data_IF_040089278183
#
_entry.id   IF_040089278183
#
_cell.length_a   1.000
_cell.length_b   1.000
_cell.length_c   1.000
_cell.angle_alpha   90.00
_cell.angle_beta   90.00
_cell.angle_gamma   90.00
#
_symmetry.space_group_name_H-M   'P 1'
#
loop_
_entity.id
_entity.type
_entity.pdbx_description
1 polymer ?
#
# COMPACT_ATOMS: atom_id res chain seq x y z
N UNK A 1 -64.63 19.00 45.51
CA UNK A 1 -64.61 20.38 43.92
C UNK A 1 -63.50 19.98 43.71
N UNK A 2 -64.03 20.17 42.25
CA UNK A 2 -62.48 20.20 41.41
C UNK A 2 -60.70 20.64 41.38
N UNK A 3 -60.21 19.98 41.42
CA UNK A 3 -59.38 20.49 40.71
C UNK A 3 -58.67 19.17 39.32
N UNK A 4 -57.79 20.05 38.13
CA UNK A 4 -57.42 20.17 37.04
C UNK A 4 -56.25 18.91 37.16
N UNK A 5 -55.96 18.08 35.47
CA UNK A 5 -55.31 17.46 35.22
C UNK A 5 -55.04 17.94 34.25
N UNK A 6 -53.67 18.42 33.72
CA UNK A 6 -53.53 18.83 32.39
C UNK A 6 -52.56 17.73 31.78
N UNK A 7 -52.85 16.97 31.03
CA UNK A 7 -51.48 15.88 30.36
C UNK A 7 -50.77 16.53 29.27
N UNK A 8 -49.61 16.88 29.19
CA UNK A 8 -48.63 17.26 28.23
C UNK A 8 -48.14 15.81 27.50
N UNK A 9 -48.47 15.94 26.20
CA UNK A 9 -48.18 14.68 24.81
C UNK A 9 -46.90 15.41 24.41
N UNK A 10 -45.67 14.85 25.23
CA UNK A 10 -44.38 15.03 24.25
C UNK A 10 -43.82 14.19 23.38
N UNK A 11 -44.43 14.68 22.17
CA UNK A 11 -43.79 13.89 20.59
C UNK A 11 -42.54 13.74 20.52
N UNK A 12 -41.46 12.62 20.85
CA UNK A 12 -40.52 12.11 20.59
C UNK A 12 -40.10 11.72 19.49
N UNK A 13 -39.98 12.53 18.34
CA UNK A 13 -39.53 12.32 16.76
C UNK A 13 -37.87 11.70 16.48
N UNK A 14 -37.45 10.91 17.52
CA UNK A 14 -36.10 10.24 16.38
C UNK A 14 -35.95 10.22 15.90
N UNK A 15 -35.44 11.59 14.93
CA UNK A 15 -34.96 11.20 13.37
C UNK A 15 -33.67 9.94 13.33
N UNK A 16 -33.60 8.95 13.39
CA UNK A 16 -32.06 8.76 12.75
C UNK A 16 -31.90 8.20 11.57
N UNK A 17 -31.03 9.35 11.35
CA UNK A 17 -29.87 10.10 9.24
C UNK A 17 -28.92 8.81 9.65
N UNK A 18 -29.11 7.41 9.67
CA UNK A 18 -28.04 6.77 8.73
C UNK A 18 -28.02 7.06 7.57
N UNK A 19 -26.57 8.45 8.14
CA UNK A 19 -25.99 8.47 6.60
C UNK A 19 -24.98 7.28 6.26
N UNK A 20 -25.20 6.70 4.65
CA UNK A 20 -24.70 6.17 4.25
C UNK A 20 -23.50 7.21 3.63
N UNK A 21 -22.32 7.29 4.49
CA UNK A 21 -21.09 8.06 3.72
C UNK A 21 -20.57 6.95 2.65
N UNK A 22 -20.54 7.13 1.56
CA UNK A 22 -19.82 6.99 0.25
C UNK A 22 -18.28 7.06 0.48
N UNK A 23 -17.87 5.77 0.71
CA UNK A 23 -16.38 6.09 0.85
C UNK A 23 -15.63 6.75 -0.02
N UNK A 24 -14.76 7.94 0.13
CA UNK A 24 -13.65 9.11 -0.88
C UNK A 24 -12.80 8.27 -1.02
N UNK A 25 -12.56 8.89 -2.55
CA UNK A 25 -11.04 7.83 -3.14
C UNK A 25 -10.10 8.13 -2.76
N UNK A 26 -9.68 7.39 -1.81
CA UNK A 26 -7.90 7.58 -1.77
C UNK A 26 -7.18 8.39 -2.89
N UNK A 27 -6.30 8.58 -2.32
CA UNK A 27 -5.14 10.28 -3.43
C UNK A 27 -4.01 10.06 -2.47
N UNK A 28 -4.01 10.14 -1.54
CA UNK A 28 -2.50 9.88 -0.77
C UNK A 28 -1.84 8.49 -1.48
N UNK A 29 -0.49 8.94 -1.30
CA UNK A 29 0.37 7.10 -1.03
C UNK A 29 0.57 6.54 -0.15
N UNK A 30 -0.01 5.05 0.00
CA UNK A 30 -0.55 4.63 1.85
C UNK A 30 1.16 4.31 1.82
N UNK A 31 0.83 3.69 2.94
CA UNK A 31 2.49 3.20 3.83
C UNK A 31 1.40 2.07 4.67
N UNK A 32 3.11 1.47 4.58
CA UNK A 32 2.67 0.06 5.74
C UNK A 32 4.16 -0.51 6.70
N UNK A 33 4.28 -0.55 7.33
CA UNK A 33 5.24 -0.83 8.98
C UNK A 33 5.30 -2.33 8.67
N UNK A 34 6.18 -3.36 7.84
CA UNK A 34 6.29 -4.51 7.80
C UNK A 34 7.22 -5.34 8.84
N UNK A 35 6.37 -5.87 10.14
CA UNK A 35 7.44 -6.02 11.55
C UNK A 35 7.86 -7.14 10.20
N UNK A 36 9.13 -7.65 11.09
CA UNK A 36 10.16 -8.67 11.24
C UNK A 36 9.15 -9.91 11.73
N UNK A 37 9.14 -10.98 11.09
CA UNK A 37 8.49 -12.45 11.36
C UNK A 37 9.43 -12.93 13.14
N UNK A 38 9.02 -13.33 13.95
CA UNK A 38 9.45 -14.10 14.83
C UNK A 38 9.97 -15.45 14.51
N UNK A 39 9.52 -16.45 13.79
CA UNK A 39 9.13 -17.38 12.65
C UNK A 39 8.65 -17.04 11.49
N UNK A 40 9.40 -17.85 10.50
CA UNK A 40 8.89 -17.94 8.95
C UNK A 40 7.42 -18.49 8.61
N UNK A 41 6.81 -18.02 8.17
CA UNK A 41 5.64 -18.77 7.73
C UNK A 41 5.94 -19.60 6.59
N UNK A 42 4.56 -20.83 7.09
CA UNK A 42 4.57 -21.76 6.07
C UNK A 42 3.85 -21.77 4.51
N UNK A 43 4.39 -21.29 3.77
CA UNK A 43 4.03 -21.32 2.65
C UNK A 43 2.94 -22.56 2.09
N UNK A 44 1.88 -22.41 2.34
CA UNK A 44 0.78 -23.43 2.19
C UNK A 44 -0.36 -22.41 1.54
N UNK A 45 -0.37 -21.32 1.40
CA UNK A 45 -1.75 -20.42 0.96
C UNK A 45 -2.74 -20.17 2.11
N UNK A 46 -2.54 -20.59 3.68
CA UNK A 46 -3.27 -20.60 4.73
C UNK A 46 -2.59 -19.08 5.61
N UNK A 47 -3.40 -18.51 5.92
CA UNK A 47 -3.25 -17.16 6.63
C UNK A 47 -3.08 -17.47 8.63
N UNK A 48 -2.80 -18.42 8.83
CA UNK A 48 -2.96 -19.02 10.41
C UNK A 48 -1.82 -18.97 10.85
N UNK A 49 -0.70 -18.82 10.05
CA UNK A 49 0.54 -18.45 11.15
C UNK A 49 0.87 -17.82 11.86
N UNK A 50 1.36 -17.69 13.09
CA UNK A 50 1.53 -16.37 13.85
C UNK A 50 2.73 -15.13 13.28
N UNK A 51 3.36 -15.53 12.31
CA UNK A 51 3.88 -14.64 11.32
C UNK A 51 2.59 -13.30 10.67
N UNK A 52 1.81 -13.91 10.07
CA UNK A 52 0.54 -12.95 9.44
C UNK A 52 0.07 -12.59 10.52
N UNK A 53 -0.38 -12.97 12.17
CA UNK A 53 -1.15 -13.02 12.86
C UNK A 53 -0.65 -11.23 13.67
N UNK A 54 0.73 -11.47 13.66
CA UNK A 54 1.76 -10.32 14.13
C UNK A 54 1.64 -9.29 12.70
N UNK A 55 1.65 -9.53 11.82
CA UNK A 55 1.42 -8.28 10.44
C UNK A 55 -0.23 -7.86 10.50
N UNK A 56 -0.05 -6.43 10.36
CA UNK A 56 -1.34 -5.34 10.39
C UNK A 56 -1.54 -5.45 8.78
N UNK A 57 -2.73 -5.97 8.84
CA UNK A 57 -3.64 -5.59 7.03
C UNK A 57 -3.29 -4.16 6.84
N UNK A 58 -3.21 -3.87 5.38
CA UNK A 58 -3.12 -3.17 4.59
C UNK A 58 -4.41 -2.66 4.63
N UNK A 59 -4.74 -1.61 4.61
CA UNK A 59 -5.94 -0.28 4.22
C UNK A 59 -6.60 -1.29 2.68
N UNK A 60 -7.76 -2.01 2.54
CA UNK A 60 -8.61 -2.45 1.55
C UNK A 60 -7.92 -1.95 -0.24
N UNK A 61 -7.57 -2.41 -0.84
CA UNK A 61 -7.62 -2.32 -2.17
C UNK A 61 -8.59 -1.35 -3.29
N UNK A 62 -8.04 -0.20 -3.69
CA UNK A 62 -9.17 0.82 -4.63
C UNK A 62 -8.86 0.40 -5.81
N UNK A 63 -9.80 0.77 -6.71
CA UNK A 63 -10.07 0.61 -8.21
C UNK A 63 -8.29 1.43 -8.76
N UNK A 64 -7.44 1.23 -9.29
CA UNK A 64 -6.37 1.89 -9.55
C UNK A 64 -6.62 3.15 -10.09
N UNK A 65 -7.35 3.05 -11.67
CA UNK A 65 -7.38 4.34 -12.17
C UNK A 65 -8.03 5.69 -11.23
N UNK A 66 -9.21 5.39 -10.57
CA UNK A 66 -9.88 6.38 -10.01
C UNK A 66 -9.93 6.33 -8.36
N UNK A 67 -8.86 5.84 -7.62
CA UNK A 67 -9.08 5.59 -5.72
C UNK A 67 -10.53 5.31 -5.46
N UNK A 68 -11.35 4.54 -6.26
CA UNK A 68 -12.63 4.44 -6.00
C UNK A 68 -13.03 3.06 -4.79
N UNK A 69 -13.27 2.60 -3.89
CA UNK A 69 -13.73 1.23 -3.93
C UNK A 69 -13.25 0.38 -4.89
N UNK A 70 -12.45 -0.63 -4.54
CA UNK A 70 -11.74 -1.62 -5.71
C UNK A 70 -12.84 -3.15 -5.94
N UNK A 71 -12.66 -3.56 -6.47
CA UNK A 71 -12.76 -5.44 -6.55
C UNK A 71 -12.43 -5.68 -7.40
N UNK A 72 -12.08 -7.23 -6.61
CA UNK A 72 -12.59 -8.02 -6.05
C UNK A 72 -12.16 -7.19 -4.65
N UNK A 73 -12.88 -7.66 -3.50
CA UNK A 73 -12.62 -6.81 -2.36
C UNK A 73 -11.15 -7.59 -1.89
N UNK A 74 -9.87 -6.81 -1.74
CA UNK A 74 -8.53 -7.83 -1.22
C UNK A 74 -7.97 -6.36 -0.55
N UNK A 75 -7.18 -7.20 0.18
CA UNK A 75 -6.40 -6.84 1.34
C UNK A 75 -5.21 -7.57 1.29
N UNK A 76 -4.29 -6.65 2.02
CA UNK A 76 -2.88 -7.91 2.43
C UNK A 76 -2.02 -7.78 3.27
N UNK A 77 -1.12 -8.01 3.75
CA UNK A 77 0.10 -8.41 4.56
C UNK A 77 1.32 -8.76 4.20
N UNK A 78 2.47 -7.42 4.44
CA UNK A 78 3.45 -8.37 4.19
C UNK A 78 4.40 -7.96 5.73
N UNK A 79 5.21 -9.62 6.00
CA UNK A 79 6.26 -9.40 6.59
C UNK A 79 7.82 -9.90 5.99
N UNK A 80 8.41 -10.04 7.05
CA UNK A 80 10.47 -10.16 6.59
C UNK A 80 10.70 -10.94 7.52
N UNK A 81 12.05 -11.35 7.26
CA UNK A 81 12.86 -11.77 8.29
C UNK A 81 14.46 -12.15 7.46
N UNK A 82 15.38 -13.30 7.42
CA UNK A 82 16.60 -12.95 7.30
C UNK A 82 16.73 -13.70 5.45
N UNK A 83 16.06 -14.29 5.40
CA UNK A 83 15.92 -14.94 4.20
C UNK A 83 14.83 -14.32 2.88
N UNK A 84 13.72 -14.08 3.47
CA UNK A 84 12.89 -13.83 2.85
C UNK A 84 11.97 -12.41 3.07
N UNK A 85 11.25 -11.50 2.00
CA UNK A 85 10.32 -11.05 1.99
C UNK A 85 9.04 -11.42 1.73
N UNK A 86 7.96 -11.23 2.77
CA UNK A 86 7.03 -11.95 2.97
C UNK A 86 5.79 -11.26 2.68
N UNK A 87 4.56 -11.89 1.47
CA UNK A 87 3.19 -11.03 1.27
C UNK A 87 2.47 -12.12 1.06
N UNK A 88 1.24 -11.59 1.95
CA UNK A 88 -0.11 -12.30 1.97
C UNK A 88 -1.41 -11.30 1.53
N UNK A 89 -1.93 -12.42 0.50
CA UNK A 89 -3.28 -11.68 -0.14
C UNK A 89 -4.20 -12.81 0.52
N UNK A 90 -5.36 -12.08 0.43
CA UNK A 90 -7.24 -12.47 1.37
C UNK A 90 -7.57 -11.68 -0.21
N UNK A 91 -8.48 -12.62 -0.81
CA UNK A 91 -9.29 -12.16 -2.22
C UNK A 91 -10.40 -12.49 -1.88
N UNK A 92 -11.67 -11.37 -1.72
CA UNK A 92 -12.66 -12.39 -2.13
C UNK A 92 -13.63 -12.10 -3.48
N UNK A 93 -13.20 -13.40 -4.17
CA UNK A 93 -14.00 -13.25 -5.64
C UNK A 93 -15.16 -14.24 -5.72
N UNK A 94 -16.18 -13.83 -6.66
CA UNK A 94 -17.17 -15.05 -6.88
C UNK A 94 -17.20 -15.66 -8.10
N UNK A 95 -16.15 -15.64 -8.65
CA UNK A 95 -15.34 -16.14 -9.69
C UNK A 95 -14.37 -16.30 -10.31
N UNK A 96 -13.61 -17.64 -9.93
CA UNK A 96 -12.34 -18.07 -10.14
C UNK A 96 -11.88 -18.19 -11.64
N UNK A 97 -11.14 -17.86 -12.10
CA UNK A 97 -10.22 -17.99 -13.46
C UNK A 97 -8.95 -18.24 -13.30
N UNK A 98 -8.15 -18.96 -13.68
CA UNK A 98 -6.91 -19.43 -13.94
C UNK A 98 -6.60 -20.67 -14.61
N UNK A 99 -6.40 -20.73 -15.57
CA UNK A 99 -6.13 -21.73 -16.71
C UNK A 99 -5.00 -21.63 -17.70
N UNK A 100 -4.48 -20.66 -17.78
CA UNK A 100 -3.01 -20.16 -18.25
C UNK A 100 -2.18 -21.09 -17.27
N UNK A 101 -0.92 -21.46 -18.31
CA UNK A 101 0.12 -22.08 -17.83
C UNK A 101 1.04 -22.09 -19.09
N UNK A 102 2.37 -23.11 -18.65
CA UNK A 102 3.75 -22.73 -20.00
C UNK A 102 4.56 -21.64 -19.31
N UNK A 103 5.69 -21.18 -19.84
CA UNK A 103 6.37 -20.54 -19.45
C UNK A 103 6.06 -18.95 -19.79
N UNK A 104 6.44 -18.40 -18.50
CA UNK A 104 6.16 -16.89 -18.95
C UNK A 104 4.58 -16.79 -18.68
N UNK A 105 3.72 -17.12 -18.45
CA UNK A 105 1.82 -16.79 -18.92
C UNK A 105 1.97 -15.77 -18.36
N UNK A 106 0.99 -15.30 -19.32
CA UNK A 106 0.60 -13.48 -19.16
C UNK A 106 -0.78 -13.55 -17.71
N UNK A 107 -0.32 -14.24 -16.86
CA UNK A 107 -0.98 -13.94 -15.82
C UNK A 107 -1.97 -12.83 -15.29
N UNK A 108 -1.33 -11.84 -15.67
CA UNK A 108 -2.79 -10.07 -15.60
C UNK A 108 -3.44 -10.03 -16.73
N UNK A 109 -4.37 -11.27 -17.68
CA UNK A 109 -5.52 -11.54 -18.08
C UNK A 109 -6.19 -12.18 -17.68
N UNK A 110 -5.69 -12.51 -16.32
CA UNK A 110 -6.99 -13.47 -15.56
C UNK A 110 -6.69 -13.21 -14.11
N UNK A 111 -7.16 -14.04 -13.10
CA UNK A 111 -7.11 -14.24 -11.86
C UNK A 111 -5.91 -14.35 -11.42
N UNK A 112 -4.99 -13.12 -10.71
CA UNK A 112 -3.99 -13.22 -10.22
C UNK A 112 -3.71 -11.95 -9.29
N UNK A 113 -2.56 -11.80 -8.27
CA UNK A 113 -2.15 -11.08 -7.54
C UNK A 113 -0.88 -10.70 -7.99
N UNK A 114 -0.60 -9.40 -7.69
CA UNK A 114 0.79 -8.96 -8.63
C UNK A 114 1.43 -8.43 -7.05
N UNK A 115 3.09 -8.61 -7.73
CA UNK A 115 3.57 -7.09 -6.46
C UNK A 115 4.48 -6.53 -7.13
N UNK A 116 4.94 -5.29 -7.63
CA UNK A 116 6.00 -4.97 -8.06
C UNK A 116 6.77 -3.86 -6.88
N UNK A 117 7.76 -4.00 -7.25
CA UNK A 117 9.03 -3.57 -6.20
C UNK A 117 10.31 -2.70 -6.81
N UNK A 118 10.37 -1.49 -5.92
CA UNK A 118 11.47 -1.05 -6.15
C UNK A 118 12.41 -0.82 -4.85
N UNK A 119 13.25 -1.63 -4.50
CA UNK A 119 13.76 -1.81 -3.44
C UNK A 119 14.81 -0.62 -2.73
N UNK A 120 15.17 1.01 -3.55
CA UNK A 120 16.20 2.13 -2.97
C UNK A 120 14.57 3.10 -2.88
N UNK A 121 13.89 2.99 -3.85
CA UNK A 121 12.48 3.63 -3.82
C UNK A 121 12.68 4.51 -4.62
N UNK A 122 13.52 4.72 -5.44
CA UNK A 122 14.06 6.10 -6.23
C UNK A 122 12.92 5.86 -7.63
N UNK A 123 11.91 5.40 -7.82
CA UNK A 123 11.26 5.08 -8.81
C UNK A 123 11.87 4.67 -10.44
N UNK A 124 12.99 4.06 -10.55
CA UNK A 124 13.95 4.23 -11.72
C UNK A 124 13.64 2.21 -11.66
N UNK A 125 13.87 1.67 -11.71
CA UNK A 125 14.46 0.32 -11.93
C UNK A 125 13.15 -0.17 -10.29
N UNK A 126 12.53 -1.74 -11.07
CA UNK A 126 11.98 -2.60 -9.84
C UNK A 126 11.61 -3.65 -10.90
N UNK A 127 11.09 -4.71 -9.48
CA UNK A 127 11.05 -6.07 -10.24
C UNK A 127 9.07 -6.56 -10.03
N UNK A 128 8.52 -7.45 -10.90
CA UNK A 128 7.26 -7.60 -10.91
C UNK A 128 7.11 -8.80 -10.81
N UNK A 129 6.41 -9.14 -10.05
CA UNK A 129 6.45 -10.65 -9.75
C UNK A 129 4.36 -10.92 -9.34
N UNK A 130 3.70 -12.48 -10.17
CA UNK A 130 2.57 -12.73 -9.93
C UNK A 130 2.27 -13.82 -9.46
N UNK A 131 1.21 -14.41 -9.07
CA UNK A 131 0.98 -15.47 -8.59
C UNK A 131 -0.52 -15.94 -8.50
N UNK A 132 -0.67 -16.45 -9.42
CA UNK A 132 -2.82 -16.96 -10.14
C UNK A 132 -2.98 -17.73 -8.85
N UNK A 133 -3.90 -18.09 -8.57
CA UNK A 133 -4.84 -18.80 -8.03
C UNK A 133 -4.76 -20.67 -8.32
N UNK A 134 -4.13 -21.20 -9.55
CA UNK A 134 -3.80 -22.13 -10.39
C UNK A 134 -2.14 -22.13 -9.13
N UNK A 135 -1.50 -21.51 -8.73
CA UNK A 135 -0.25 -21.59 -8.18
C UNK A 135 0.92 -21.43 -9.40
N UNK A 136 0.64 -20.94 -10.59
CA UNK A 136 1.81 -20.50 -11.62
C UNK A 136 1.91 -18.97 -11.08
N UNK A 137 2.78 -18.49 -11.84
CA UNK A 137 4.48 -17.62 -11.53
C UNK A 137 4.20 -16.97 -12.35
N UNK A 138 4.46 -15.78 -12.43
CA UNK A 138 5.35 -14.74 -13.62
C UNK A 138 6.37 -13.86 -12.74
N UNK A 139 7.50 -14.00 -13.73
CA UNK A 139 8.43 -13.10 -12.69
C UNK A 139 9.44 -12.11 -13.77
N UNK A 140 9.35 -10.99 -13.70
CA UNK A 140 10.37 -9.79 -14.52
C UNK A 140 10.40 -8.71 -13.38
N UNK A 141 11.56 -8.34 -14.43
CA UNK A 141 12.39 -7.05 -14.13
C UNK A 141 12.31 -5.88 -15.19
N UNK A 142 12.25 -4.65 -14.46
CA UNK A 142 12.65 -3.70 -15.35
C UNK A 142 13.62 -2.56 -14.89
N UNK A 143 14.40 -2.45 -15.65
CA UNK A 143 15.85 -1.26 -15.57
C UNK A 143 15.41 0.57 -15.37
N UNK A 144 14.04 0.73 -16.39
CA UNK A 144 13.34 1.59 -16.10
C UNK A 144 11.86 1.62 -16.35
N UNK A 145 11.12 2.14 -15.95
CA UNK A 145 9.41 2.51 -16.48
C UNK A 145 9.25 1.75 -17.59
N UNK A 146 8.99 0.04 -17.62
CA UNK A 146 8.77 -0.76 -18.79
C UNK A 146 9.97 -0.75 -19.83
N UNK A 147 11.60 -1.15 -19.57
CA UNK A 147 12.42 -0.71 -20.35
C UNK A 147 12.76 -2.48 -19.17
N UNK A 148 13.42 -3.41 -20.47
CA UNK A 148 13.54 -3.26 -21.85
C UNK A 148 11.79 -3.87 -21.81
N UNK A 149 11.50 -4.00 -23.56
CA UNK A 149 10.07 -4.21 -23.88
C UNK A 149 10.40 -5.69 -24.17
N UNK A 150 9.30 -6.15 -24.66
CA UNK A 150 7.90 -5.89 -24.02
C UNK A 150 7.57 -6.27 -22.89
N UNK A 151 8.15 -7.00 -22.07
CA UNK A 151 7.53 -7.77 -20.92
C UNK A 151 8.88 -7.93 -20.07
N UNK A 152 9.82 -6.99 -19.92
CA UNK A 152 11.03 -7.24 -19.37
C UNK A 152 12.05 -7.70 -19.13
N UNK A 153 12.87 -8.48 -18.51
CA UNK A 153 13.85 -9.78 -18.59
C UNK A 153 13.54 -10.75 -18.25
N UNK A 154 12.87 -11.82 -19.15
CA UNK A 154 11.72 -12.71 -19.04
C UNK A 154 12.55 -13.91 -18.77
N UNK A 155 14.03 -13.78 -18.96
CA UNK A 155 14.85 -14.92 -18.41
C UNK A 155 15.83 -14.78 -16.98
N UNK A 156 15.18 -13.97 -16.42
CA UNK A 156 15.55 -13.15 -14.24
C UNK A 156 14.52 -14.41 -13.85
N UNK A 157 14.82 -15.27 -13.46
CA UNK A 157 14.15 -16.03 -11.98
C UNK A 157 14.27 -15.37 -10.69
N UNK A 158 13.25 -15.17 -10.24
CA UNK A 158 13.55 -14.13 -8.89
C UNK A 158 13.52 -15.64 -7.80
N UNK A 159 13.14 -16.68 -7.98
CA UNK A 159 12.94 -17.58 -6.72
C UNK A 159 12.27 -17.87 -5.99
N UNK A 160 10.51 -17.33 -6.34
CA UNK A 160 9.78 -16.81 -5.87
C UNK A 160 9.23 -18.29 -5.50
N UNK A 161 8.47 -18.44 -3.84
CA UNK A 161 7.72 -19.21 -3.38
C UNK A 161 6.30 -18.92 -3.45
N UNK A 162 5.35 -19.78 -3.84
CA UNK A 162 4.01 -19.39 -3.64
C UNK A 162 3.16 -20.66 -3.44
N UNK A 163 2.32 -20.38 -2.91
CA UNK A 163 1.11 -21.50 -2.45
C UNK A 163 -0.46 -20.69 -2.46
N UNK A 164 -1.43 -21.18 -2.57
CA UNK A 164 -2.53 -20.63 -2.27
C UNK A 164 -3.80 -21.63 -1.66
N UNK A 165 -4.64 -21.32 -0.73
CA UNK A 165 -5.77 -21.52 -0.56
C UNK A 165 -7.28 -21.05 -1.17
N UNK A 166 -7.83 -22.24 -1.88
CA UNK A 166 -8.93 -22.04 -2.43
C UNK A 166 -10.45 -21.78 -1.47
N UNK A 167 -11.21 -21.05 -2.27
CA UNK A 167 -12.91 -21.14 -1.35
C UNK A 167 -13.45 -21.15 -2.41
N UNK A 168 -13.56 -22.48 -3.10
CA UNK A 168 -14.25 -22.59 -4.44
C UNK A 168 -13.39 -23.81 -5.46
N UNK A 169 -13.78 -23.74 -6.81
CA UNK A 169 -13.07 -24.27 -7.82
C UNK A 169 -12.66 -23.20 -8.97
N UNK A 170 -11.44 -23.62 -9.19
CA UNK A 170 -11.02 -23.04 -10.45
C UNK A 170 -11.61 -23.42 -12.14
N UNK A 171 -12.22 -22.43 -12.95
CA UNK A 171 -12.48 -22.57 -14.14
C UNK A 171 -13.51 -23.35 -14.41
N UNK A 172 -14.49 -22.67 -13.49
CA UNK A 172 -16.07 -23.47 -13.46
C UNK A 172 -16.79 -22.62 -13.57
N UNK A 173 -17.92 -22.49 -13.63
CA UNK A 173 -19.13 -21.55 -14.01
C UNK A 173 -19.62 -21.33 -12.70
N UNK A 174 -19.30 -22.33 -11.31
CA UNK A 174 -19.43 -22.26 -9.97
C UNK A 174 -19.76 -20.91 -9.12
N UNK A 175 -20.39 -20.78 -8.36
CA UNK A 175 -20.28 -19.30 -7.34
C UNK A 175 -18.77 -19.74 -6.64
N UNK A 176 -17.95 -18.86 -6.20
CA UNK A 176 -16.63 -19.07 -5.39
C UNK A 176 -16.83 -18.00 -4.30
N UNK A 177 -15.90 -17.98 -3.18
CA UNK A 177 -16.14 -17.06 -2.19
C UNK A 177 -14.39 -16.57 -2.08
N UNK A 178 -13.17 -17.13 -3.01
CA UNK A 178 -12.42 -16.01 -3.32
C UNK A 178 -10.95 -17.11 -3.17
N UNK A 179 -9.85 -16.47 -2.56
CA UNK A 179 -8.59 -17.53 -2.02
C UNK A 179 -8.16 -16.78 -1.46
N UNK A 180 -6.82 -17.53 -0.93
CA UNK A 180 -5.84 -16.34 -0.33
C UNK A 180 -4.60 -17.29 -0.50
N UNK A 181 -3.63 -15.94 -0.83
CA UNK A 181 -2.11 -16.63 -1.48
C UNK A 181 -1.23 -15.80 -0.88
N UNK A 182 -0.06 -16.56 -0.53
CA UNK A 182 1.20 -16.32 0.19
C UNK A 182 2.61 -16.47 -0.74
N UNK A 183 2.81 -15.20 -1.01
CA UNK A 183 4.53 -14.90 -1.62
C UNK A 183 5.60 -14.89 -0.83
N UNK A 184 6.77 -15.59 -1.26
CA UNK A 184 8.27 -15.76 -0.59
C UNK A 184 8.87 -15.57 -1.27
N UNK A 185 9.77 -13.93 -1.18
CA UNK A 185 10.47 -13.79 -2.13
C UNK A 185 11.93 -13.64 -1.14
N UNK A 186 13.15 -14.55 -2.09
CA UNK A 186 14.06 -14.25 -1.65
C UNK A 186 15.34 -13.13 -1.29
N UNK A 187 15.63 -12.91 -1.13
CA UNK A 187 16.35 -11.30 -0.74
C UNK A 187 17.26 -11.36 -2.23
N UNK A 188 18.49 -12.36 -2.59
CA UNK A 188 18.98 -12.57 -3.52
C UNK A 188 18.44 -12.30 -5.11
N UNK A 189 16.81 -11.91 -4.78
CA UNK A 189 16.54 -12.04 -6.31
C UNK A 189 16.58 -9.88 -6.42
N UNK A 190 16.62 -9.21 -5.31
CA UNK A 190 16.89 -7.96 -5.35
C UNK A 190 18.25 -7.54 -6.15
N UNK A 191 19.58 -8.52 -5.92
CA UNK A 191 20.78 -8.11 -6.22
C UNK A 191 20.14 -8.40 -7.67
N UNK A 192 19.90 -8.11 -8.81
CA UNK A 192 20.21 -8.25 -9.93
C UNK A 192 19.59 -6.52 -10.38
N UNK A 193 19.29 -5.63 -9.31
CA UNK A 193 19.03 -4.15 -9.39
C UNK A 193 19.41 -3.35 -9.69
N UNK A 194 19.52 -2.14 -9.80
CA UNK A 194 20.56 -0.90 -10.10
C UNK A 194 20.20 0.61 -9.10
N UNK A 195 20.86 0.57 -8.03
CA UNK A 195 22.34 -0.77 -7.30
C UNK A 195 21.43 -1.70 -6.70
N UNK A 196 21.90 -2.53 -6.78
CA UNK A 196 21.70 -4.13 -6.30
C UNK A 196 20.84 -4.14 -5.18
N UNK A 197 20.47 -4.69 -4.54
CA UNK A 197 19.56 -4.40 -3.23
C UNK A 197 19.65 -5.91 -2.51
N UNK A 198 19.86 -6.06 -1.28
CA UNK A 198 19.79 -7.01 -0.40
C UNK A 198 19.09 -7.00 0.69
N UNK A 199 18.70 -7.90 1.54
CA UNK A 199 17.81 -7.97 2.65
C UNK A 199 18.15 -6.21 3.27
N UNK A 200 16.82 -5.60 3.67
CA UNK A 200 16.61 -4.32 4.57
C UNK A 200 17.41 -4.44 5.95
N UNK A 201 18.07 -3.22 5.64
CA UNK A 201 17.83 -2.45 7.24
C UNK A 201 17.38 -2.60 7.92
N UNK A 202 16.68 -2.75 9.24
CA UNK A 202 15.50 -2.08 9.87
C UNK A 202 15.59 -0.48 9.53
N UNK A 203 14.02 -0.65 9.70
CA UNK A 203 13.92 0.87 9.20
C UNK A 203 14.43 1.70 7.89
N UNK A 204 14.83 0.70 6.76
CA UNK A 204 15.12 0.80 5.57
C UNK A 204 13.34 1.05 4.74
N UNK A 205 13.10 2.00 3.60
CA UNK A 205 11.83 2.04 3.14
C UNK A 205 11.89 1.73 1.57
N UNK A 206 11.53 0.72 0.98
CA UNK A 206 11.02 0.25 -0.22
C UNK A 206 9.50 1.44 -0.62
N UNK A 207 9.87 0.98 -2.25
CA UNK A 207 8.50 1.24 -3.02
C UNK A 207 7.71 -0.33 -2.83
N UNK A 208 6.48 -0.49 -3.14
CA UNK A 208 5.84 -2.03 -3.07
C UNK A 208 4.51 -1.04 -3.53
N UNK A 209 4.04 -1.54 -4.92
CA UNK A 209 3.05 -2.22 -4.98
C UNK A 209 2.40 -3.01 -5.30
N UNK A 210 1.34 -3.02 -4.98
CA UNK A 210 0.49 -4.62 -4.84
C UNK A 210 -1.38 -4.35 -5.73
N UNK A 211 -1.31 -5.44 -6.37
CA UNK A 211 -2.12 -5.21 -7.67
C UNK A 211 -3.14 -6.54 -7.42
N UNK A 212 -4.71 -6.92 -7.35
CA UNK A 212 -5.25 -7.85 -7.88
C UNK A 212 -5.78 -7.93 -9.14
N UNK A 213 -5.92 -8.75 -10.00
CA UNK A 213 -6.81 -8.65 -11.13
C UNK A 213 -7.85 -9.58 -11.68
N UNK A 214 -9.26 -9.85 -11.90
CA UNK A 214 -9.63 -10.31 -11.98
C UNK A 214 -10.51 -10.45 -13.43
N UNK A 215 -10.45 -11.66 -13.96
CA UNK A 215 -11.19 -11.82 -14.92
C UNK A 215 -12.96 -11.84 -14.87
N UNK A 216 -13.84 -11.76 -15.99
CA UNK A 216 -15.26 -12.07 -15.61
C UNK A 216 -15.60 -12.32 -16.79
N UNK A 217 -16.41 -13.19 -17.25
CA UNK A 217 -17.13 -14.38 -17.93
C UNK A 217 -17.93 -12.93 -19.02
N UNK A 218 -17.86 -13.50 -20.29
CA UNK A 218 -18.79 -13.16 -21.27
C UNK A 218 -18.53 -11.32 -21.04
N UNK A 219 -19.10 -10.49 -21.20
CA UNK A 219 -19.08 -9.07 -21.60
C UNK A 219 -18.62 -8.39 -20.00
N UNK A 220 -18.62 -8.84 -18.95
CA UNK A 220 -18.01 -8.74 -17.39
C UNK A 220 -16.55 -7.70 -17.32
N UNK A 221 -15.65 -7.95 -18.62
CA UNK A 221 -14.39 -7.58 -18.61
C UNK A 221 -13.60 -7.83 -17.59
N UNK A 222 -12.16 -7.10 -17.90
CA UNK A 222 -11.15 -7.08 -16.74
C UNK A 222 -11.21 -5.76 -15.17
N UNK A 223 -11.59 -6.49 -14.48
CA UNK A 223 -11.54 -5.66 -13.20
C UNK A 223 -9.65 -5.65 -12.53
N UNK A 224 -10.03 -4.80 -12.38
CA UNK A 224 -8.32 -4.68 -10.93
C UNK A 224 -8.60 -3.79 -9.84
N UNK A 225 -8.04 -3.82 -8.91
CA UNK A 225 -7.64 -3.06 -7.52
C UNK A 225 -6.00 -3.40 -7.20
N UNK A 226 -6.00 -2.42 -6.25
CA UNK A 226 -4.53 -1.80 -6.23
C UNK A 226 -4.52 -1.39 -4.89
N UNK A 227 -3.45 -1.51 -3.73
CA UNK A 227 -3.44 -1.21 -2.40
C UNK A 227 -3.04 0.56 -2.86
N UNK A 228 -2.41 1.09 -3.57
CA UNK A 228 -2.15 2.21 -4.37
C UNK A 228 -2.94 2.67 -5.72
N UNK A 229 -3.53 3.72 -5.84
CA UNK A 229 -4.28 4.12 -7.28
C UNK A 229 -3.26 4.60 -7.72
N UNK A 230 -2.91 4.14 -9.47
CA UNK A 230 -2.17 4.76 -10.35
C UNK A 230 -2.37 6.04 -10.94
N UNK A 231 -4.22 6.00 -11.01
CA UNK A 231 -4.58 7.28 -11.77
C UNK A 231 -4.35 7.22 -13.75
N UNK A 232 -3.40 5.87 -13.94
CA UNK A 232 -3.64 5.45 -15.54
C UNK A 232 -3.72 4.07 -15.69
N UNK A 233 -4.12 4.19 -17.30
CA UNK A 233 -4.16 3.06 -17.77
C UNK A 233 -3.15 2.08 -17.41
N UNK A 234 -2.42 2.11 -16.12
CA UNK A 234 -1.28 1.51 -16.45
C UNK A 234 -0.58 0.95 -15.07
N UNK A 235 -0.27 -0.31 -14.90
CA UNK A 235 0.11 -0.25 -13.48
C UNK A 235 1.73 -0.08 -13.18
N UNK A 236 2.35 0.19 -14.24
CA UNK A 236 3.96 0.52 -13.78
C UNK A 236 3.72 2.28 -14.18
N UNK A 237 3.53 2.56 -12.44
CA UNK A 237 3.73 3.87 -12.16
C UNK A 237 4.28 3.95 -10.91
N UNK A 238 5.99 3.78 -10.76
CA UNK A 238 6.51 3.52 -9.63
C UNK A 238 6.70 4.95 -8.74
N UNK A 239 5.86 6.15 -9.28
CA UNK A 239 5.64 7.20 -8.30
C UNK A 239 4.86 6.85 -7.48
N UNK A 240 3.80 6.32 -7.94
CA UNK A 240 2.43 5.59 -7.27
C UNK A 240 2.49 4.14 -6.02
N UNK A 241 3.91 3.87 -6.41
CA UNK A 241 3.88 2.47 -5.45
C UNK A 241 4.09 2.58 -3.84
N UNK A 242 3.13 2.23 -3.18
CA UNK A 242 3.01 2.42 -1.58
C UNK A 242 4.75 2.42 -0.96
N UNK A 243 4.64 2.97 0.34
CA UNK A 243 5.88 3.26 0.88
C UNK A 243 5.78 1.93 1.77
N UNK A 244 6.82 0.76 1.95
CA UNK A 244 7.35 -0.39 2.89
C UNK A 244 7.95 0.43 3.46
N UNK A 245 7.94 0.05 5.18
CA UNK A 245 9.32 0.27 6.40
C UNK A 245 9.34 -0.84 6.64
N UNK A 246 10.28 -1.62 6.61
CA UNK A 246 10.56 -3.13 7.54
C UNK A 246 10.99 -2.26 9.00
N UNK A 247 10.22 -2.58 9.89
CA UNK A 247 10.03 -2.61 11.11
C UNK A 247 11.30 -3.31 11.71
N UNK A 248 12.06 -3.18 12.92
CA UNK A 248 13.29 -3.51 13.71
C UNK A 248 12.39 -4.86 14.38
N UNK A 249 13.05 -6.07 15.19
CA UNK A 249 12.60 -7.00 15.73
C UNK A 249 11.83 -6.54 17.19
N UNK A 250 11.08 -6.85 17.65
CA UNK A 250 10.06 -6.47 18.62
C UNK A 250 11.38 -5.94 20.02
N UNK A 251 12.49 -6.89 20.31
CA UNK A 251 13.02 -6.60 21.38
C UNK A 251 14.29 -5.22 20.88
N UNK A 252 14.25 -5.30 19.62
CA UNK A 252 14.91 -3.74 19.37
C UNK A 252 13.91 -2.48 19.10
N UNK A 253 12.37 -3.04 18.90
CA UNK A 253 11.72 -1.54 19.04
C UNK A 253 11.51 -1.41 20.88
N UNK A 254 11.48 -2.02 21.32
CA UNK A 254 11.29 -1.84 23.08
C UNK A 254 12.63 -1.10 23.29
N UNK A 255 13.68 -1.89 22.98
CA UNK A 255 15.10 -1.06 23.46
C UNK A 255 15.11 0.53 23.24
N UNK A 256 14.74 0.65 21.63
CA UNK A 256 14.65 1.74 20.87
C UNK A 256 13.61 3.03 21.57
N UNK A 257 12.41 2.29 22.16
CA UNK A 257 11.46 3.24 22.60
C UNK A 257 11.69 3.54 24.38
N UNK A 258 12.68 2.48 24.93
CA UNK A 258 13.08 2.72 26.26
C UNK A 258 14.01 3.54 26.48
N UNK A 259 14.77 3.66 24.79
CA UNK A 259 16.34 4.43 24.71
C UNK A 259 15.57 6.06 23.85
N UNK A 260 14.38 6.18 23.69
CA UNK A 260 13.80 7.46 23.02
C UNK A 260 13.28 8.16 24.17
N UNK A 261 14.31 9.44 24.28
CA UNK A 261 13.58 10.73 25.54
C UNK A 261 12.35 10.54 25.74
N UNK A 262 11.94 10.36 27.37
CA UNK A 262 10.56 10.67 28.04
C UNK A 262 10.13 11.57 26.97
N UNK A 263 8.90 11.74 26.30
CA UNK A 263 8.36 13.49 26.04
C UNK A 263 8.12 13.94 27.37
N UNK A 264 9.24 14.67 27.65
CA UNK A 264 9.32 15.93 28.95
C UNK A 264 9.36 17.12 28.66
N UNK A 265 8.23 17.92 28.22
CA UNK A 265 7.58 19.04 28.06
C UNK A 265 8.33 19.51 26.95
N UNK A 266 9.41 19.17 25.60
CA UNK A 266 10.17 20.25 25.11
C UNK A 266 8.87 21.61 24.59
N UNK A 267 8.87 22.47 24.85
CA UNK A 267 8.70 23.74 24.19
C UNK A 267 9.27 23.50 23.74
N UNK A 268 9.73 23.89 22.12
CA UNK A 268 10.82 24.11 20.98
C UNK A 268 11.28 25.40 21.39
N UNK A 269 12.19 25.34 22.23
CA UNK A 269 12.88 27.18 22.71
C UNK A 269 13.84 27.10 20.98
N UNK A 270 12.65 27.69 19.69
CA UNK A 270 13.80 27.93 18.93
C UNK A 270 14.84 29.26 19.34
N UNK A 271 15.53 29.01 20.15
CA UNK A 271 16.79 29.85 20.00
C UNK A 271 16.85 30.89 18.72
N UNK A 272 16.16 31.66 18.61
CA UNK A 272 16.23 32.98 17.03
C UNK A 272 17.62 33.63 16.90
N UNK A 273 18.48 33.76 16.27
CA UNK A 273 19.68 34.24 16.24
C UNK A 273 19.51 35.96 16.75
N UNK A 274 19.80 36.33 17.77
CA UNK A 274 19.40 37.73 17.85
C UNK A 274 19.58 38.61 16.80
N UNK A 275 20.34 38.56 16.32
CA UNK A 275 20.97 39.43 14.86
C UNK A 275 20.10 39.05 13.65
N UNK A 276 19.57 37.75 13.66
CA UNK A 276 18.64 37.13 12.58
C UNK A 276 17.50 38.07 12.85
N UNK A 277 16.98 38.14 14.19
CA UNK A 277 15.51 39.19 14.99
C UNK A 277 15.94 40.63 14.24
N UNK A 278 16.96 40.81 14.50
CA UNK A 278 17.08 42.03 14.62
C UNK A 278 16.70 42.79 12.79
N UNK A 279 17.35 42.21 12.06
CA UNK A 279 17.57 42.19 10.45
C UNK A 279 16.36 42.15 10.25
N UNK A 280 15.12 40.98 10.77
CA UNK A 280 13.73 41.10 10.23
C UNK A 280 13.45 42.02 10.82
N UNK A 281 13.41 42.91 12.31
CA UNK A 281 12.43 44.04 12.63
C UNK A 281 13.19 45.20 11.91
N UNK A 282 14.43 45.60 11.41
CA UNK A 282 14.73 46.86 10.74
C UNK A 282 14.16 46.61 9.12
N UNK A 283 14.27 45.34 8.25
CA UNK A 283 13.73 44.81 7.18
C UNK A 283 12.50 45.04 7.34
N UNK A 284 11.12 45.13 8.18
CA UNK A 284 9.75 45.04 8.57
C UNK A 284 9.61 46.67 8.53
N UNK A 285 11.12 47.25 9.47
CA UNK A 285 10.32 48.91 9.46
C UNK A 285 10.72 49.43 8.38
N UNK A 286 11.70 49.22 7.85
CA UNK A 286 12.02 49.85 6.55
C UNK A 286 11.00 49.39 5.10
N UNK A 287 9.81 48.39 5.30
CA UNK A 287 9.58 48.16 3.76
C UNK A 287 8.26 49.14 4.17
N UNK A 288 7.62 49.69 3.06
CA UNK A 288 7.07 50.59 2.30
C UNK A 288 5.99 49.86 2.35
N UNK A 289 4.93 50.71 3.00
CA UNK A 289 3.29 50.34 3.38
C UNK A 289 2.28 51.55 2.72
N UNK A 290 1.23 50.72 2.23
CA UNK A 290 0.35 51.39 1.70
C UNK A 290 -0.75 52.25 2.66
N UNK A 291 -1.24 53.24 2.26
CA UNK A 291 -2.26 54.21 3.48
C UNK A 291 -2.99 53.51 4.72
N UNK A 292 -3.11 51.99 4.42
CA UNK A 292 -3.95 50.74 5.21
C UNK A 292 -2.77 50.43 6.31
N UNK A 293 -1.46 50.91 6.08
CA UNK A 293 -0.94 50.08 6.92
C UNK A 293 -0.12 48.24 6.44
N UNK A 294 -0.63 48.21 5.09
CA UNK A 294 -0.14 46.93 4.32
C UNK A 294 1.20 47.26 3.52
N UNK A 295 2.12 45.61 4.07
CA UNK A 295 3.25 45.80 3.43
C UNK A 295 3.20 45.94 1.57
N UNK A 296 3.64 46.91 0.69
CA UNK A 296 3.93 46.81 -0.57
C UNK A 296 5.31 46.30 -1.04
N UNK A 297 4.69 45.29 -2.28
CA UNK A 297 5.77 44.53 -3.35
C UNK A 297 6.73 45.70 -3.48
N UNK A 298 7.99 45.47 -3.45
CA UNK A 298 9.19 46.31 -4.29
C UNK A 298 8.66 46.00 -5.59
N UNK A 299 8.51 47.66 -5.91
CA UNK A 299 8.11 48.09 -7.00
C UNK A 299 9.70 47.36 -8.12
N UNK A 300 10.01 46.47 -8.90
CA UNK A 300 10.62 46.68 -9.99
C UNK A 300 11.21 45.51 -9.96
N UNK A 301 10.69 44.28 -10.26
CA UNK A 301 11.23 42.93 -11.92
C UNK A 301 10.26 43.26 -12.89
N UNK A 302 10.54 44.17 -14.41
CA UNK A 302 9.87 42.90 -15.21
C UNK A 302 10.77 41.68 -15.68
#
# INVERSE_FOLDING_TARGET
MSRWVMLAVLSGGILCSAGCTCAEPRTDIPSYSAPRASRAPVIDGRLDDPAWQDAPWTEPFVQTMTGAPGQPRTRARLTWDAEFLYAAFEVEDDYLRADLSGQDPHLWTQDTVELMIDPDGDGLNYFELQLAPSGETFDTRYDSRRVPQPFGHLRWESGIEGAIALRGTLNDDAADEGYTAEVAIPWAAFAAGDPPATRPEPNANWRVALYVMDTRPGNGGQRSAGWSPTYARDFHVPDRFGRVSFAPPPAAQEEAQAAAPTPGNLRPTVQLNPQAVQALREHLANTPRDPRGRPMAPQGMQ
#
